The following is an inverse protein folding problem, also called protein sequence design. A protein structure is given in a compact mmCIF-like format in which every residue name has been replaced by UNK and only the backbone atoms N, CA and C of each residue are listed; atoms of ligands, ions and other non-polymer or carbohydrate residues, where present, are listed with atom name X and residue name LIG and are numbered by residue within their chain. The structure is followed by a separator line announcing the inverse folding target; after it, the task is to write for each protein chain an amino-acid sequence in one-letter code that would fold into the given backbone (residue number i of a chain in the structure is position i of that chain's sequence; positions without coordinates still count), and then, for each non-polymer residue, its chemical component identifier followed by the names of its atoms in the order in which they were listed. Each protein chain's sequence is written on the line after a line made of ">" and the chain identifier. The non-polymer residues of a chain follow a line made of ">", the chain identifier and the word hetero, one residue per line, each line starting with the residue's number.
data_IF_710319244041
#
_entry.id   IF_710319244041
#
_cell.length_a   1.000
_cell.length_b   1.000
_cell.length_c   1.000
_cell.angle_alpha   90.00
_cell.angle_beta   90.00
_cell.angle_gamma   90.00
#
_symmetry.space_group_name_H-M   'P 1'
#
loop_
_entity.id
_entity.type
_entity.pdbx_description
1 polymer ?
#
# COMPACT_ATOMS: atom_id res chain seq x y z
N UNK A 1 -2.95 -34.22 54.66
CA UNK A 1 -3.32 -32.72 54.74
C UNK A 1 -2.30 -32.39 54.60
N UNK A 2 -1.90 -31.64 53.58
CA UNK A 2 -0.27 -30.57 53.39
C UNK A 2 -0.87 -29.63 52.21
N UNK A 3 -1.11 -28.33 52.28
CA UNK A 3 -1.40 -27.78 51.60
C UNK A 3 -0.39 -26.74 50.52
N UNK A 4 -0.55 -26.05 49.21
CA UNK A 4 -0.45 -24.75 48.29
C UNK A 4 1.61 -24.44 48.52
N UNK A 5 1.76 -23.91 47.68
CA UNK A 5 1.19 -22.84 46.35
C UNK A 5 1.96 -23.17 45.35
N UNK A 6 1.43 -22.50 43.84
CA UNK A 6 2.05 -21.59 42.77
C UNK A 6 3.06 -20.88 42.54
N UNK A 7 3.78 -20.86 41.29
CA UNK A 7 3.74 -19.43 40.46
C UNK A 7 3.84 -19.53 39.17
N UNK A 8 3.12 -19.28 38.22
CA UNK A 8 3.31 -18.46 36.97
C UNK A 8 4.11 -18.00 36.73
N UNK A 9 5.20 -17.82 36.09
CA UNK A 9 5.97 -16.31 35.49
C UNK A 9 5.94 -16.59 33.81
N UNK A 10 5.57 -15.72 33.17
CA UNK A 10 6.04 -14.88 32.07
C UNK A 10 7.25 -15.13 31.29
N UNK A 11 7.71 -15.37 30.28
CA UNK A 11 8.92 -14.66 30.02
C UNK A 11 8.71 -13.18 29.16
N UNK A 12 9.27 -12.64 30.41
CA UNK A 12 9.53 -10.91 29.65
C UNK A 12 11.01 -10.74 28.89
N UNK A 13 11.22 -10.83 27.52
CA UNK A 13 12.42 -10.40 27.50
C UNK A 13 12.86 -8.95 27.03
N UNK A 14 13.89 -8.61 28.31
CA UNK A 14 14.33 -7.83 29.02
C UNK A 14 15.70 -7.47 27.62
N UNK A 15 15.86 -6.91 26.87
CA UNK A 15 16.60 -5.92 26.07
C UNK A 15 17.36 -5.37 26.60
N UNK A 16 18.73 -5.77 27.42
CA UNK A 16 19.81 -4.90 27.61
C UNK A 16 21.02 -5.03 26.79
N UNK A 17 21.36 -4.15 25.94
CA UNK A 17 22.88 -4.94 25.03
C UNK A 17 23.35 -3.53 24.24
N UNK A 18 24.22 -2.85 25.06
CA UNK A 18 25.72 -1.69 24.58
C UNK A 18 25.42 -1.59 23.00
N UNK A 19 25.06 -0.49 23.53
CA UNK A 19 25.79 0.89 21.91
C UNK A 19 27.18 1.05 21.84
N UNK A 20 27.43 -0.82 20.98
CA UNK A 20 28.40 -0.98 20.06
C UNK A 20 28.66 0.04 19.08
N UNK A 21 29.00 1.19 19.29
CA UNK A 21 29.12 2.42 18.13
C UNK A 21 29.88 1.33 17.33
N UNK A 22 29.36 0.28 16.03
CA UNK A 22 30.07 0.09 15.01
C UNK A 22 30.02 0.94 13.31
N UNK A 23 31.62 1.88 13.30
CA UNK A 23 31.51 2.48 12.61
C UNK A 23 32.02 1.40 11.44
N UNK A 24 31.12 1.38 10.32
CA UNK A 24 31.38 0.51 9.06
C UNK A 24 30.99 1.12 7.98
N UNK A 25 32.54 1.84 7.56
CA UNK A 25 32.82 2.39 6.12
C UNK A 25 32.55 0.90 5.12
N UNK A 26 31.86 1.15 3.90
CA UNK A 26 31.13 0.72 3.08
C UNK A 26 31.90 -0.44 2.69
N UNK A 27 30.63 -1.48 2.63
CA UNK A 27 30.67 -2.54 1.73
C UNK A 27 28.93 -3.67 2.12
N UNK A 28 28.46 -3.67 1.37
CA UNK A 28 26.99 -4.42 1.95
C UNK A 28 26.95 -5.97 2.59
N UNK A 29 26.46 -5.34 3.67
CA UNK A 29 25.47 -6.30 5.12
C UNK A 29 24.13 -6.28 4.38
N UNK A 30 23.84 -7.59 3.36
CA UNK A 30 22.63 -8.12 3.02
C UNK A 30 23.33 -9.73 4.17
N UNK A 31 22.83 -9.56 4.80
CA UNK A 31 22.59 -11.11 5.77
C UNK A 31 21.88 -11.86 5.27
N UNK A 32 22.49 -13.28 5.12
CA UNK A 32 21.41 -13.83 4.15
C UNK A 32 20.03 -14.71 5.11
N UNK A 33 19.47 -13.99 5.84
CA UNK A 33 18.73 -14.52 6.94
C UNK A 33 17.11 -12.94 6.36
N UNK A 34 16.07 -13.41 5.90
CA UNK A 34 14.87 -13.09 4.92
C UNK A 34 15.42 -12.04 4.25
N UNK A 35 16.36 -11.71 3.95
CA UNK A 35 16.60 -10.36 2.49
C UNK A 35 16.37 -9.20 3.38
N UNK A 36 16.75 -8.42 4.42
CA UNK A 36 16.53 -7.68 5.15
C UNK A 36 17.87 -6.70 5.17
N UNK A 37 17.56 -5.52 4.23
CA UNK A 37 18.42 -4.47 4.15
C UNK A 37 18.61 -3.02 5.18
N UNK A 38 19.60 -2.97 5.64
CA UNK A 38 20.55 -1.72 6.17
C UNK A 38 20.67 -0.24 5.27
N UNK A 39 19.89 0.15 5.60
CA UNK A 39 20.12 1.42 4.84
C UNK A 39 20.19 2.80 5.71
N UNK A 40 21.30 3.49 5.39
CA UNK A 40 21.76 4.73 6.40
C UNK A 40 20.71 5.90 6.25
N UNK A 41 20.39 6.82 7.07
CA UNK A 41 19.24 7.78 6.38
C UNK A 41 20.77 9.22 6.44
N UNK A 42 20.53 10.20 5.74
CA UNK A 42 20.98 11.69 5.49
C UNK A 42 20.90 12.11 7.34
N UNK A 43 20.36 11.60 7.83
CA UNK A 43 20.10 12.22 9.14
C UNK A 43 21.39 11.18 10.34
N UNK A 44 21.94 10.28 9.88
CA UNK A 44 22.67 9.36 10.17
C UNK A 44 22.33 8.20 10.87
N UNK A 45 20.45 7.92 10.86
CA UNK A 45 20.22 7.16 11.48
C UNK A 45 19.84 5.31 10.70
N UNK A 46 20.19 4.35 11.25
CA UNK A 46 20.00 2.95 10.58
C UNK A 46 18.65 2.83 10.35
N UNK A 47 18.17 2.47 9.27
CA UNK A 47 16.49 1.95 9.05
C UNK A 47 17.00 0.65 8.57
N UNK A 48 16.46 -0.18 9.28
CA UNK A 48 15.93 -1.67 8.70
C UNK A 48 14.67 -1.56 7.51
N UNK A 49 15.10 -2.17 6.59
CA UNK A 49 13.87 -2.84 5.33
C UNK A 49 13.65 -4.33 5.92
N UNK A 50 12.09 -4.09 5.61
CA UNK A 50 11.57 -5.44 5.47
C UNK A 50 12.07 -6.24 4.30
N UNK A 51 12.79 -7.55 4.27
CA UNK A 51 13.80 -8.16 3.36
C UNK A 51 11.91 -8.28 2.42
N UNK A 52 11.87 -9.46 1.74
CA UNK A 52 10.78 -10.41 0.34
C UNK A 52 11.55 -11.74 1.39
N UNK A 53 10.48 -12.36 1.57
CA UNK A 53 10.52 -13.97 2.10
C UNK A 53 10.17 -14.81 0.75
N UNK A 54 10.81 -15.75 1.04
CA UNK A 54 11.33 -16.90 -0.05
C UNK A 54 9.71 -16.93 -0.76
N UNK A 55 8.86 -17.27 0.53
CA UNK A 55 7.42 -17.61 0.44
C UNK A 55 6.80 -16.44 -0.40
N UNK A 56 6.99 -15.49 -0.51
CA UNK A 56 6.66 -13.95 -0.71
C UNK A 56 6.80 -13.89 -2.13
N UNK A 57 7.79 -14.48 -2.33
CA UNK A 57 8.47 -14.40 -3.78
C UNK A 57 7.71 -15.33 -4.72
N UNK A 58 7.94 -16.47 -4.00
CA UNK A 58 7.05 -17.70 -4.97
C UNK A 58 5.59 -17.42 -5.15
N UNK A 59 5.15 -16.90 -4.56
CA UNK A 59 3.85 -16.38 -4.51
C UNK A 59 3.54 -15.53 -5.82
N UNK A 60 4.42 -14.34 -5.67
CA UNK A 60 4.13 -13.20 -6.98
C UNK A 60 5.03 -14.55 -8.05
N UNK A 61 5.82 -15.22 -7.85
CA UNK A 61 6.17 -15.51 -9.42
C UNK A 61 4.89 -16.52 -9.89
N UNK A 62 4.43 -17.30 -9.32
CA UNK A 62 3.25 -17.90 -9.34
C UNK A 62 2.10 -16.71 -10.05
N UNK A 63 1.46 -16.27 -9.61
CA UNK A 63 1.00 -14.87 -9.49
C UNK A 63 1.29 -14.72 -11.13
N UNK A 64 2.13 -13.96 -11.31
CA UNK A 64 3.01 -13.47 -12.61
C UNK A 64 2.84 -15.20 -13.92
N UNK A 65 3.29 -15.46 -13.38
CA UNK A 65 3.01 -16.92 -14.73
C UNK A 65 1.37 -17.13 -14.57
N UNK A 66 0.66 -17.00 -14.15
CA UNK A 66 -0.82 -17.26 -13.78
C UNK A 66 -1.32 -16.47 -14.92
N UNK A 67 -1.32 -14.94 -14.28
CA UNK A 67 -2.02 -13.95 -15.30
C UNK A 67 -0.94 -13.60 -16.29
N UNK A 68 0.33 -13.61 -16.33
CA UNK A 68 1.37 -12.93 -17.72
C UNK A 68 1.46 -11.72 -17.31
N UNK A 69 1.98 -11.14 -18.42
CA UNK A 69 2.22 -9.41 -18.70
C UNK A 69 0.80 -8.42 -18.68
N UNK A 70 0.52 -7.93 -18.16
CA UNK A 70 0.06 -6.81 -18.51
C UNK A 70 0.17 -5.79 -19.43
N UNK A 71 -0.51 -6.01 -20.86
CA UNK A 71 -0.11 -4.56 -21.14
C UNK A 71 -0.62 -3.45 -21.42
N UNK A 72 -0.51 -2.66 -20.74
CA UNK A 72 -0.76 -0.75 -21.09
C UNK A 72 -1.19 -0.21 -22.35
N UNK A 73 -2.22 -0.70 -23.16
CA UNK A 73 -3.07 -0.28 -24.06
C UNK A 73 -3.25 1.51 -24.17
N UNK A 74 -3.83 2.42 -24.71
CA UNK A 74 -3.99 3.85 -24.67
C UNK A 74 -4.90 3.55 -23.87
N UNK A 75 -5.83 2.37 -23.63
CA UNK A 75 -7.56 2.62 -23.66
C UNK A 75 -7.61 1.95 -22.51
N UNK A 76 -6.18 0.97 -22.05
CA UNK A 76 -6.34 0.35 -20.65
C UNK A 76 -7.65 0.27 -19.89
N UNK A 77 -7.10 1.78 -19.46
CA UNK A 77 -7.35 2.63 -17.95
C UNK A 77 -9.18 2.17 -17.98
N UNK A 78 -10.02 2.82 -19.03
CA UNK A 78 -11.02 3.18 -19.46
C UNK A 78 -11.84 1.53 -19.99
N UNK A 79 -10.95 0.36 -19.74
CA UNK A 79 -11.55 -0.72 -20.14
C UNK A 79 -11.60 -1.39 -19.13
N UNK A 80 -10.99 -0.79 -17.38
CA UNK A 80 -11.21 -1.96 -16.94
C UNK A 80 -12.37 -2.49 -16.14
N UNK A 81 -13.35 -3.09 -15.65
CA UNK A 81 -14.24 -3.88 -15.15
C UNK A 81 -14.12 -2.90 -13.32
N UNK A 82 -14.93 -1.94 -12.85
CA UNK A 82 -15.15 -1.46 -12.26
C UNK A 82 -15.45 -2.12 -10.93
N UNK A 83 -16.33 -3.18 -11.49
CA UNK A 83 -17.00 -4.06 -10.66
C UNK A 83 -15.94 -5.02 -9.30
N UNK A 84 -14.46 -4.94 -10.35
CA UNK A 84 -13.67 -5.41 -10.01
C UNK A 84 -12.73 -4.94 -8.90
N UNK A 85 -13.50 -3.49 -8.58
CA UNK A 85 -12.59 -3.14 -7.70
C UNK A 85 -12.27 -3.44 -6.11
N UNK A 86 -11.20 -3.80 -5.38
CA UNK A 86 -10.94 -3.78 -4.51
C UNK A 86 -10.61 -2.99 -3.42
N UNK A 87 -11.65 -1.72 -2.74
CA UNK A 87 -11.29 -0.89 -2.17
C UNK A 87 -9.93 -1.05 -1.11
N UNK A 88 -9.82 -2.30 -0.38
CA UNK A 88 -8.67 -2.31 0.23
C UNK A 88 -7.37 -2.06 -0.40
N UNK A 89 -7.34 -2.56 -1.50
CA UNK A 89 -6.03 -2.46 -2.43
C UNK A 89 -5.50 -1.45 -2.58
N UNK A 90 -4.12 -0.73 -2.18
CA UNK A 90 -4.49 0.36 -2.81
C UNK A 90 -3.91 0.85 -4.15
N UNK A 91 -3.68 0.14 -5.21
CA UNK A 91 -3.00 0.19 -6.42
C UNK A 91 -4.81 -0.29 -7.39
N UNK A 92 -6.25 -0.74 -6.75
CA UNK A 92 -7.16 -0.17 -6.85
C UNK A 92 -7.80 0.57 -6.67
N UNK A 93 -7.78 1.46 -5.69
CA UNK A 93 -7.96 2.80 -5.39
C UNK A 93 -7.04 3.82 -6.31
N UNK A 94 -6.16 3.87 -6.69
CA UNK A 94 -5.46 4.68 -7.55
C UNK A 94 -6.17 4.10 -9.00
N UNK A 95 -6.31 3.10 -9.33
CA UNK A 95 -7.07 3.06 -10.57
C UNK A 95 -8.25 3.75 -10.97
N UNK A 96 -9.32 4.07 -10.02
CA UNK A 96 -10.72 4.58 -9.74
C UNK A 96 -9.93 6.13 -9.93
N UNK A 97 -9.02 6.50 -9.25
CA UNK A 97 -8.79 7.90 -9.17
C UNK A 97 -8.21 8.20 -10.57
N UNK A 98 -7.30 7.63 -10.75
CA UNK A 98 -6.59 8.16 -12.18
C UNK A 98 -7.26 8.14 -13.37
N UNK A 99 -8.69 7.28 -12.96
CA UNK A 99 -9.58 6.72 -14.49
C UNK A 99 -10.37 8.37 -13.97
N UNK A 100 -10.98 8.58 -13.06
CA UNK A 100 -11.71 10.32 -12.74
C UNK A 100 -10.78 11.14 -13.58
N UNK A 101 -9.78 10.86 -13.01
CA UNK A 101 -8.28 12.35 -13.76
C UNK A 101 -8.66 12.63 -15.13
N UNK A 102 -8.20 11.21 -15.61
CA UNK A 102 -8.63 11.21 -17.14
C UNK A 102 -9.56 11.39 -17.79
N UNK A 103 -11.20 11.10 -17.55
CA UNK A 103 -12.01 11.35 -17.98
C UNK A 103 -12.27 12.61 -17.83
N UNK A 104 -11.71 13.57 -16.82
CA UNK A 104 -12.30 15.13 -16.74
C UNK A 104 -11.07 15.54 -17.74
N UNK A 105 -9.85 15.31 -18.01
CA UNK A 105 -9.15 15.88 -18.55
C UNK A 105 -9.76 15.07 -20.56
N UNK A 106 -10.39 14.32 -20.22
CA UNK A 106 -10.55 14.39 -21.94
C UNK A 106 -12.12 15.25 -22.03
N UNK A 107 -12.76 15.68 -21.07
CA UNK A 107 -14.17 16.94 -21.04
C UNK A 107 -15.10 15.33 -20.76
N UNK A 108 -15.06 14.46 -20.10
CA UNK A 108 -16.28 13.44 -20.30
C UNK A 108 -17.06 13.78 -18.88
N UNK A 109 -17.46 14.73 -18.52
CA UNK A 109 -17.59 15.42 -17.09
C UNK A 109 -18.91 14.34 -16.47
N UNK A 110 -19.47 13.87 -17.49
CA UNK A 110 -20.56 12.86 -16.84
C UNK A 110 -20.26 11.42 -16.29
N UNK A 111 -19.34 11.01 -17.11
CA UNK A 111 -17.85 9.67 -16.87
C UNK A 111 -17.49 10.03 -15.77
N UNK A 112 -16.77 11.03 -15.68
CA UNK A 112 -15.97 11.15 -14.46
C UNK A 112 -16.56 11.71 -13.50
N UNK A 113 -18.14 12.10 -13.40
CA UNK A 113 -18.63 12.14 -11.99
C UNK A 113 -19.05 11.09 -11.58
N UNK A 114 -20.16 10.09 -12.87
CA UNK A 114 -19.92 8.85 -12.15
C UNK A 114 -19.05 7.91 -11.60
N UNK A 115 -17.43 7.82 -12.15
CA UNK A 115 -16.31 7.42 -11.31
C UNK A 115 -16.37 7.53 -10.16
N UNK A 116 -16.44 9.14 -9.98
CA UNK A 116 -15.80 10.06 -8.87
C UNK A 116 -16.93 9.59 -7.34
N UNK A 117 -18.22 9.73 -7.91
CA UNK A 117 -19.21 8.87 -7.21
C UNK A 117 -19.11 7.41 -6.51
N UNK A 118 -18.67 6.60 -7.42
CA UNK A 118 -18.68 5.19 -7.37
C UNK A 118 -17.49 5.06 -6.07
N UNK A 119 -16.30 5.99 -6.41
CA UNK A 119 -14.74 5.56 -5.67
C UNK A 119 -15.28 6.04 -4.02
N UNK A 120 -16.06 7.16 -3.83
CA UNK A 120 -16.71 7.53 -2.62
C UNK A 120 -17.52 7.20 -1.96
N UNK A 121 -18.27 5.97 -2.54
CA UNK A 121 -19.45 5.00 -2.00
C UNK A 121 -18.28 3.77 -1.50
N UNK A 122 -17.56 3.19 -2.46
CA UNK A 122 -16.48 2.36 -2.18
C UNK A 122 -15.36 2.21 -1.15
N UNK A 123 -15.46 3.88 -1.03
CA UNK A 123 -14.13 3.75 0.76
C UNK A 123 -14.58 4.74 1.23
N UNK A 124 -16.21 4.63 1.86
CA UNK A 124 -16.78 5.08 2.82
C UNK A 124 -16.33 4.48 4.27
N UNK A 125 -15.94 3.10 4.01
CA UNK A 125 -15.53 2.08 5.54
C UNK A 125 -14.49 2.50 5.40
N UNK A 126 -13.59 2.94 4.55
CA UNK A 126 -11.97 2.73 4.76
C UNK A 126 -11.69 4.25 6.10
N UNK A 127 -10.52 3.67 6.94
CA UNK A 127 -10.02 4.90 7.14
C UNK A 127 -9.42 5.98 6.35
N UNK A 128 -10.08 7.28 6.92
CA UNK A 128 -9.72 8.38 5.99
C UNK A 128 -8.34 8.91 6.28
N UNK A 129 -8.16 8.30 7.53
CA UNK A 129 -6.32 8.81 7.57
C UNK A 129 -5.40 7.95 6.81
N UNK A 130 -5.72 6.72 5.76
CA UNK A 130 -4.91 5.96 5.35
C UNK A 130 -5.30 6.40 4.14
N UNK A 131 -6.15 6.93 3.60
CA UNK A 131 -7.05 7.37 1.87
C UNK A 131 -7.34 8.56 2.01
N UNK A 132 -6.58 9.71 2.25
CA UNK A 132 -6.95 11.35 2.61
C UNK A 132 -6.74 11.62 1.22
N UNK A 133 -5.85 11.67 0.93
CA UNK A 133 -5.45 12.09 -0.43
C UNK A 133 -6.20 11.17 -1.60
N UNK A 134 -5.99 10.05 -1.93
CA UNK A 134 -7.31 9.66 -2.96
C UNK A 134 -8.73 9.69 -2.74
N UNK A 135 -9.46 10.20 -1.58
CA UNK A 135 -10.26 10.98 -1.12
C UNK A 135 -10.81 12.30 -1.35
N UNK A 136 -9.84 13.15 -1.03
CA UNK A 136 -9.70 14.24 -1.68
C UNK A 136 -9.53 14.56 -2.82
N UNK A 137 -8.97 13.94 -3.92
CA UNK A 137 -8.60 14.40 -5.64
C UNK A 137 -10.56 14.11 -5.72
N UNK A 138 -11.29 12.79 -5.49
CA UNK A 138 -12.24 12.35 -6.01
C UNK A 138 -13.37 13.04 -5.39
N UNK A 139 -13.49 14.03 -4.65
CA UNK A 139 -14.12 14.96 -3.82
C UNK A 139 -13.87 16.44 -4.88
N UNK A 140 -12.68 16.48 -5.16
CA UNK A 140 -12.27 17.28 -6.33
C UNK A 140 -12.97 17.65 -7.19
N UNK A 141 -12.57 16.19 -8.12
CA UNK A 141 -13.19 16.36 -9.39
C UNK A 141 -14.84 15.81 -9.16
N UNK A 142 -15.55 15.42 -7.89
CA UNK A 142 -16.65 15.22 -8.26
C UNK A 142 -17.63 16.33 -7.99
N UNK A 143 -17.13 17.69 -7.56
CA UNK A 143 -17.14 19.01 -7.68
C UNK A 143 -17.28 19.46 -8.68
N UNK A 144 -15.66 19.49 -9.64
CA UNK A 144 -15.63 20.30 -10.98
C UNK A 144 -16.33 19.65 -11.72
N UNK A 145 -16.43 18.24 -12.01
CA UNK A 145 -17.67 17.51 -13.35
C UNK A 145 -18.78 18.44 -12.64
N UNK A 146 -19.52 17.92 -11.74
CA UNK A 146 -20.56 18.75 -11.64
C UNK A 146 -20.77 20.27 -11.93
N UNK A 147 -19.50 21.32 -11.52
CA UNK A 147 -19.88 22.45 -11.74
C UNK A 147 -19.48 22.70 -13.38
N UNK A 148 -19.22 21.71 -14.50
CA UNK A 148 -19.35 21.43 -15.52
C UNK A 148 -20.59 21.18 -16.44
N UNK A 149 -21.27 20.40 -15.85
CA UNK A 149 -22.56 20.02 -16.28
C UNK A 149 -23.86 20.59 -16.43
N UNK A 150 -23.72 21.74 -15.55
CA UNK A 150 -24.91 23.39 -15.41
C UNK A 150 -24.53 24.15 -16.02
#
# INVERSE_FOLDING_TARGET
>A
MTTTPTTTTDPTLQLAGSLSTVSLTGQDKTQVNDAQILVSKGSGRVKVRKGQTEEEFQEQKREFQEAGPVLNTLTWLEENDLNDIDPTKKSDRLKLENLAQRLYYKREYSECLKVAELGLELFKDIPKKRIQNEWDELVYLQEKCSLRLI
#
